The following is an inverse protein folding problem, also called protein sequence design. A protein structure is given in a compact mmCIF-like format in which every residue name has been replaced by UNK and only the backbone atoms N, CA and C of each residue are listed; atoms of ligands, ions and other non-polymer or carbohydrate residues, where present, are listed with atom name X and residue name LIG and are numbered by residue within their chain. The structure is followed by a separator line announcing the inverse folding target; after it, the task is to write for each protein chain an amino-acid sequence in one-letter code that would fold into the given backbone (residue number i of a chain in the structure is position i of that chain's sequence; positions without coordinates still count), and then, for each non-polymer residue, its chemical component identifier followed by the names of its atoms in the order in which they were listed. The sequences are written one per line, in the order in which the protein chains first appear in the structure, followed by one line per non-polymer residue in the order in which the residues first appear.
data_IF_616495838417
#
_entry.id   IF_616495838417
#
_cell.length_a   1.000
_cell.length_b   1.000
_cell.length_c   1.000
_cell.angle_alpha   90.00
_cell.angle_beta   90.00
_cell.angle_gamma   90.00
#
_symmetry.space_group_name_H-M   'P 1'
#
loop_
_entity.id
_entity.type
_entity.pdbx_description
1 polymer ?
#
# COMPACT_ATOMS: atom_id res chain seq x y z
N UNK A 1 -16.32 -1.99 -0.91
CA UNK A 1 -16.91 -0.39 -1.32
C UNK A 1 -15.80 0.48 -1.63
N UNK A 2 -14.62 0.50 -1.65
CA UNK A 2 -14.07 1.03 -2.23
C UNK A 2 -13.86 1.04 -4.13
N UNK A 3 -13.80 0.04 -4.24
CA UNK A 3 -13.85 -0.74 -5.61
C UNK A 3 -15.06 -0.58 -6.74
N UNK A 4 -16.36 -0.48 -5.80
CA UNK A 4 -17.57 -0.73 -5.89
C UNK A 4 -17.71 1.07 -6.47
N UNK A 5 -17.52 2.72 -5.96
CA UNK A 5 -17.08 3.39 -6.30
C UNK A 5 -16.72 3.97 -7.66
N UNK A 6 -15.08 3.40 -7.77
CA UNK A 6 -14.11 3.36 -9.16
C UNK A 6 -14.92 2.69 -9.68
N UNK A 7 -15.61 1.78 -9.98
CA UNK A 7 -16.42 0.73 -11.10
C UNK A 7 -17.21 1.71 -11.60
N UNK A 8 -18.48 2.70 -10.32
CA UNK A 8 -19.10 3.41 -10.95
C UNK A 8 -18.32 4.83 -11.88
N UNK A 9 -17.55 5.22 -11.41
CA UNK A 9 -16.74 6.15 -11.99
C UNK A 9 -16.51 5.88 -13.56
N UNK A 10 -15.85 4.46 -13.33
CA UNK A 10 -15.58 4.10 -14.98
C UNK A 10 -16.49 4.06 -15.65
N UNK A 11 -17.95 3.36 -15.59
CA UNK A 11 -18.99 3.23 -16.18
C UNK A 11 -19.33 4.74 -16.37
N UNK A 12 -19.23 5.98 -15.57
CA UNK A 12 -19.55 7.26 -15.75
C UNK A 12 -18.90 7.71 -16.92
N UNK A 13 -17.34 7.63 -17.23
CA UNK A 13 -16.14 7.95 -18.31
C UNK A 13 -16.52 6.70 -19.80
N UNK A 14 -16.89 5.80 -19.34
CA UNK A 14 -17.04 4.84 -20.26
C UNK A 14 -19.08 6.04 -21.41
N UNK A 15 -19.48 5.92 -20.55
CA UNK A 15 -20.97 6.19 -21.31
C UNK A 15 -20.99 7.88 -21.74
N UNK A 16 -20.01 8.36 -21.56
CA UNK A 16 -19.73 9.91 -21.62
C UNK A 16 -18.92 10.31 -22.57
N UNK A 17 -18.11 9.38 -22.94
CA UNK A 17 -17.33 9.26 -24.43
C UNK A 17 -17.52 8.29 -25.67
N UNK A 18 -18.84 7.98 -24.89
CA UNK A 18 -19.99 7.19 -26.40
C UNK A 18 -20.90 8.51 -26.49
N UNK A 19 -20.88 9.28 -26.00
CA UNK A 19 -21.87 10.91 -26.08
C UNK A 19 -23.24 11.15 -25.67
N UNK A 20 -23.53 9.89 -24.35
CA UNK A 20 -24.92 9.86 -23.52
C UNK A 20 -24.91 10.77 -22.49
N UNK A 21 -25.85 11.13 -22.27
CA UNK A 21 -26.36 12.49 -21.57
C UNK A 21 -26.46 12.14 -20.39
N UNK A 22 -26.10 13.28 -19.29
CA UNK A 22 -25.97 12.44 -17.93
C UNK A 22 -27.20 11.45 -16.96
N UNK A 23 -28.63 11.97 -17.70
CA UNK A 23 -29.87 11.27 -17.31
C UNK A 23 -30.01 10.11 -18.67
N UNK A 24 -29.56 9.73 -19.25
CA UNK A 24 -28.87 8.28 -19.64
C UNK A 24 -28.02 7.64 -19.09
N UNK A 25 -26.93 7.98 -19.06
CA UNK A 25 -25.66 7.84 -18.10
C UNK A 25 -26.26 6.93 -16.80
N UNK A 26 -26.93 7.80 -15.93
CA UNK A 26 -27.67 7.42 -14.30
C UNK A 26 -28.47 6.37 -14.86
N UNK A 27 -29.57 6.44 -15.93
CA UNK A 27 -30.14 5.30 -15.90
C UNK A 27 -29.86 4.00 -16.58
N UNK A 28 -29.17 3.67 -17.06
CA UNK A 28 -27.65 2.97 -17.53
C UNK A 28 -27.38 2.04 -16.42
N UNK A 29 -26.69 2.94 -15.73
CA UNK A 29 -25.60 2.82 -14.33
C UNK A 29 -26.85 2.03 -13.30
N UNK A 30 -28.34 2.84 -13.04
CA UNK A 30 -29.33 1.54 -12.25
C UNK A 30 -29.42 0.62 -12.81
N UNK A 31 -29.27 0.14 -13.80
CA UNK A 31 -29.34 -1.34 -14.11
C UNK A 31 -28.57 -2.15 -13.76
N UNK A 32 -27.29 -1.98 -13.76
CA UNK A 32 -26.26 -2.38 -13.04
C UNK A 32 -26.56 -2.69 -11.25
N UNK A 33 -25.80 -3.14 -10.10
CA UNK A 33 -25.41 -3.27 -9.22
C UNK A 33 -25.09 -1.88 -8.25
N UNK A 34 -25.62 -0.66 -8.95
CA UNK A 34 -25.51 0.50 -8.46
C UNK A 34 -26.61 1.43 -7.76
N UNK A 35 -28.01 0.38 -8.01
CA UNK A 35 -28.93 1.31 -7.91
C UNK A 35 -29.10 2.83 -6.34
N UNK A 36 -28.27 1.55 -5.42
CA UNK A 36 -28.18 2.77 -4.14
C UNK A 36 -27.13 4.20 -4.38
N UNK A 37 -26.40 4.00 -4.85
CA UNK A 37 -25.48 5.37 -5.68
C UNK A 37 -25.96 6.19 -6.47
N UNK A 38 -26.93 5.45 -7.27
CA UNK A 38 -27.49 6.51 -8.14
C UNK A 38 -29.05 6.96 -7.93
N UNK A 39 -29.62 6.38 -6.67
CA UNK A 39 -30.78 7.20 -6.01
C UNK A 39 -30.28 8.23 -5.51
N UNK A 40 -29.33 8.09 -4.50
CA UNK A 40 -28.42 9.16 -3.89
C UNK A 40 -27.43 10.74 -4.90
N UNK A 41 -27.45 10.34 -5.63
CA UNK A 41 -26.90 11.19 -7.02
C UNK A 41 -28.22 12.12 -8.07
N UNK A 42 -29.19 11.29 -7.96
CA UNK A 42 -30.46 12.02 -8.33
C UNK A 42 -30.97 12.77 -7.05
N UNK A 43 -30.97 12.12 -6.04
CA UNK A 43 -31.30 13.37 -4.97
C UNK A 43 -30.58 14.54 -4.67
N UNK A 44 -29.20 14.19 -4.61
CA UNK A 44 -28.47 15.80 -4.86
C UNK A 44 -28.27 16.37 -5.97
N UNK A 45 -28.88 15.88 -7.14
CA UNK A 45 -28.79 16.78 -8.25
C UNK A 45 -30.36 17.25 -7.88
N UNK A 46 -31.37 16.84 -7.71
CA UNK A 46 -32.85 17.60 -7.25
C UNK A 46 -32.65 18.67 -6.68
N UNK A 47 -31.53 18.49 -5.38
CA UNK A 47 -31.32 19.53 -4.94
C UNK A 47 -30.34 20.83 -5.30
N UNK A 48 -29.94 20.91 -6.39
CA UNK A 48 -29.04 21.85 -7.09
C UNK A 48 -28.02 21.81 -7.14
N UNK A 49 -27.62 20.28 -6.71
CA UNK A 49 -25.76 20.19 -6.52
C UNK A 49 -25.81 20.18 -8.19
N UNK A 50 -24.32 20.16 -8.53
CA UNK A 50 -23.49 19.98 -10.25
C UNK A 50 -23.11 18.63 -9.69
N UNK A 51 -22.63 17.75 -10.77
CA UNK A 51 -22.18 16.47 -10.54
C UNK A 51 -20.96 16.78 -10.31
N UNK A 52 -20.23 17.78 -10.30
CA UNK A 52 -18.57 17.73 -9.98
C UNK A 52 -19.15 18.01 -8.33
N UNK A 53 -19.68 18.95 -7.57
CA UNK A 53 -20.11 18.81 -6.27
C UNK A 53 -20.59 17.61 -5.59
N UNK A 54 -21.22 17.07 -6.15
CA UNK A 54 -21.60 15.58 -5.96
C UNK A 54 -20.59 14.42 -5.72
N UNK A 55 -19.82 14.66 -6.88
CA UNK A 55 -18.36 13.47 -6.81
C UNK A 55 -17.66 14.13 -5.10
N UNK A 56 -17.52 15.21 -5.10
CA UNK A 56 -16.96 15.41 -3.95
C UNK A 56 -17.51 15.15 -2.88
N UNK A 57 -18.71 15.17 -2.80
CA UNK A 57 -19.37 14.65 -1.51
C UNK A 57 -19.70 13.35 -1.19
N UNK A 58 -19.42 12.50 -2.09
CA UNK A 58 -19.82 11.05 -2.33
C UNK A 58 -18.48 10.32 -1.56
N UNK A 59 -18.92 9.23 -1.02
CA UNK A 59 -17.63 8.53 0.37
C UNK A 59 -16.27 8.12 -0.55
N UNK A 60 -16.09 9.26 -1.48
CA UNK A 60 -14.39 8.44 -2.53
C UNK A 60 -13.55 8.75 -1.37
N UNK A 61 -12.32 8.13 -1.45
CA UNK A 61 -10.97 8.34 -0.68
C UNK A 61 -10.33 9.63 -1.00
N UNK A 62 -10.02 10.10 -0.03
CA UNK A 62 -9.50 11.59 0.04
C UNK A 62 -8.66 12.12 -1.10
N UNK A 63 -7.56 10.99 -1.76
CA UNK A 63 -7.02 11.56 -2.58
C UNK A 63 -7.90 11.26 -3.98
N UNK A 64 -8.35 10.78 -4.52
CA UNK A 64 -9.49 10.83 -5.64
C UNK A 64 -10.24 12.45 -5.33
N UNK A 65 -10.52 12.51 -4.23
CA UNK A 65 -11.21 13.81 -4.16
C UNK A 65 -9.85 15.22 -4.63
N UNK A 66 -8.83 14.95 -3.80
CA UNK A 66 -8.17 15.86 -3.75
C UNK A 66 -7.67 16.56 -5.91
N UNK A 67 -7.52 14.85 -6.32
CA UNK A 67 -7.10 15.54 -7.66
C UNK A 67 -7.97 15.57 -8.58
N UNK A 68 -9.19 15.08 -8.06
CA UNK A 68 -10.15 15.18 -8.66
C UNK A 68 -10.90 17.40 -8.95
N UNK A 69 -10.37 17.60 -7.57
CA UNK A 69 -10.31 19.28 -7.16
C UNK A 69 -9.42 19.88 -8.21
N UNK A 70 -8.42 19.52 -8.36
CA UNK A 70 -6.91 19.69 -9.26
C UNK A 70 -7.83 19.91 -10.75
N UNK A 71 -8.26 18.92 -11.35
CA UNK A 71 -8.11 18.31 -12.54
C UNK A 71 -9.44 19.13 -12.87
N UNK A 72 -10.34 19.10 -12.13
CA UNK A 72 -12.16 20.16 -12.64
C UNK A 72 -12.16 21.29 -13.12
N UNK A 73 -10.97 22.10 -12.50
CA UNK A 73 -10.61 23.63 -13.10
C UNK A 73 -9.89 23.68 -14.53
N UNK A 74 -9.12 22.90 -14.93
CA UNK A 74 -8.65 22.88 -16.35
C UNK A 74 -8.82 21.55 -17.06
N UNK A 75 -9.88 20.67 -17.27
CA UNK A 75 -10.23 19.67 -17.90
C UNK A 75 -11.75 19.65 -17.84
N UNK A 76 -12.49 18.93 -18.67
CA UNK A 76 -13.57 18.91 -18.63
C UNK A 76 -14.18 17.52 -17.41
N UNK A 77 -15.04 17.40 -17.03
CA UNK A 77 -15.11 16.70 -16.03
C UNK A 77 -15.23 15.36 -16.55
N UNK A 78 -15.49 14.56 -17.65
CA UNK A 78 -15.24 13.64 -18.24
C UNK A 78 -13.54 12.82 -17.69
N UNK A 79 -12.64 14.15 -18.15
CA UNK A 79 -11.02 14.07 -18.35
C UNK A 79 -10.62 14.23 -17.10
N UNK A 80 -11.19 14.78 -16.37
CA UNK A 80 -10.83 15.20 -14.95
C UNK A 80 -11.61 13.79 -14.32
N UNK A 81 -12.37 13.28 -14.25
CA UNK A 81 -13.21 11.98 -13.57
C UNK A 81 -11.85 10.70 -14.13
N UNK A 82 -11.71 10.39 -15.27
CA UNK A 82 -10.54 9.95 -15.85
C UNK A 82 -9.40 9.59 -15.50
N UNK A 83 -8.60 11.29 -15.42
CA UNK A 83 -7.12 11.09 -14.88
C UNK A 83 -7.64 11.02 -13.05
N UNK A 84 -8.11 11.36 -12.33
CA UNK A 84 -8.17 11.02 -11.00
C UNK A 84 -8.28 9.49 -10.40
N UNK A 85 -8.87 9.02 -11.54
CA UNK A 85 -9.27 7.43 -11.58
C UNK A 85 -8.26 6.43 -11.63
N UNK A 86 -7.42 7.02 -12.86
CA UNK A 86 -6.34 6.58 -13.21
C UNK A 86 -4.97 6.72 -12.21
N UNK A 87 -5.13 7.56 -11.63
CA UNK A 87 -4.19 8.02 -10.37
C UNK A 87 -3.97 6.83 -9.20
N UNK A 88 -5.21 7.04 -8.52
CA UNK A 88 -6.21 6.45 -7.79
C UNK A 88 -5.96 4.81 -8.24
N UNK A 89 -6.00 4.22 -9.11
CA UNK A 89 -6.25 2.86 -9.65
C UNK A 89 -4.46 2.55 -9.52
N UNK A 90 -3.33 3.30 -10.63
CA UNK A 90 -1.97 3.09 -10.76
C UNK A 90 -1.97 3.05 -9.31
N UNK A 91 -1.60 3.92 -7.95
CA UNK A 91 -1.48 3.98 -6.72
C UNK A 91 -1.46 2.40 -6.45
N UNK A 92 -2.71 1.96 -6.12
CA UNK A 92 -3.15 0.93 -5.73
C UNK A 92 -2.44 -0.32 -6.42
N UNK A 93 -2.33 -0.34 -7.50
CA UNK A 93 -1.62 -1.09 -8.30
C UNK A 93 0.06 -1.30 -7.82
N UNK A 94 0.24 -0.21 -7.57
CA UNK A 94 1.91 -0.39 -7.14
C UNK A 94 1.85 -0.33 -6.10
N UNK A 95 1.23 -0.33 -5.06
CA UNK A 95 1.44 -0.81 -3.30
C UNK A 95 1.27 -2.29 -3.36
N UNK A 96 0.05 -2.79 -3.75
CA UNK A 96 -0.57 -4.77 -4.24
C UNK A 96 1.08 -4.98 -4.92
N UNK A 97 1.86 -4.53 -6.18
CA UNK A 97 2.92 -4.83 -6.46
C UNK A 97 4.48 -5.00 -5.43
N UNK A 98 4.40 -4.18 -4.77
CA UNK A 98 5.59 -3.57 -4.14
C UNK A 98 5.62 -4.30 -2.86
N UNK A 99 3.74 -4.97 -2.34
CA UNK A 99 4.00 -5.45 -1.01
C UNK A 99 4.14 -7.42 -1.62
N UNK A 100 3.84 -7.67 -2.82
CA UNK A 100 4.18 -8.80 -3.40
C UNK A 100 5.77 -9.13 -3.23
N UNK A 101 6.50 -8.08 -3.83
CA UNK A 101 7.52 -7.99 -4.25
C UNK A 101 8.67 -8.41 -2.92
N UNK A 102 7.85 -7.76 -1.77
CA UNK A 102 8.29 -7.44 -0.33
C UNK A 102 8.39 -9.26 0.49
N UNK A 103 7.90 -10.13 -0.13
CA UNK A 103 7.19 -11.58 0.55
C UNK A 103 8.18 -12.30 0.14
N UNK A 104 9.50 -11.81 -0.95
CA UNK A 104 10.36 -12.66 -1.36
C UNK A 104 11.60 -12.58 -0.09
N UNK A 105 12.15 -10.93 0.10
CA UNK A 105 12.87 -11.09 0.77
C UNK A 105 12.84 -11.09 2.35
N UNK A 106 11.29 -10.79 2.88
CA UNK A 106 10.99 -10.95 4.04
C UNK A 106 10.99 -12.65 4.24
N UNK A 107 10.33 -13.61 3.30
CA UNK A 107 10.59 -15.49 3.29
C UNK A 107 12.28 -15.90 3.61
N UNK A 108 13.11 -14.88 2.96
CA UNK A 108 14.64 -15.19 3.25
C UNK A 108 15.42 -14.70 4.47
N UNK A 109 14.80 -13.82 4.78
CA UNK A 109 15.42 -13.17 6.43
C UNK A 109 14.83 -13.94 7.52
N UNK A 110 13.23 -14.47 7.42
CA UNK A 110 12.88 -15.30 8.12
C UNK A 110 13.81 -16.97 8.23
N UNK A 111 14.18 -17.20 7.38
CA UNK A 111 14.88 -18.73 6.85
C UNK A 111 16.14 -18.27 7.45
N UNK A 112 17.14 -17.19 7.13
CA UNK A 112 18.56 -16.99 7.86
C UNK A 112 18.10 -16.74 9.30
N UNK A 113 17.47 -15.84 10.14
CA UNK A 113 16.90 -15.88 11.25
C UNK A 113 16.87 -17.34 11.87
N UNK A 114 15.67 -18.41 11.24
CA UNK A 114 15.88 -19.32 12.19
C UNK A 114 16.97 -20.31 12.07
N UNK A 115 18.00 -20.04 10.69
CA UNK A 115 19.08 -20.78 10.46
C UNK A 115 20.22 -20.50 11.62
N UNK A 116 20.46 -18.99 11.73
CA UNK A 116 21.20 -18.21 12.54
C UNK A 116 21.04 -19.20 13.78
N UNK A 117 20.00 -18.80 14.92
CA UNK A 117 19.46 -19.94 15.70
C UNK A 117 19.98 -20.84 16.03
N UNK A 118 20.12 -21.76 14.73
CA UNK A 118 19.51 -23.61 14.75
C UNK A 118 21.55 -23.15 15.04
N UNK A 119 22.37 -22.31 13.99
CA UNK A 119 23.62 -22.82 14.69
C UNK A 119 24.07 -22.65 15.92
N UNK A 120 23.76 -21.34 16.93
CA UNK A 120 24.13 -20.77 17.98
C UNK A 120 23.79 -21.75 19.28
N UNK A 121 22.81 -22.35 19.06
CA UNK A 121 21.86 -22.60 19.90
C UNK A 121 22.31 -24.63 20.11
N UNK A 122 22.75 -24.81 19.01
CA UNK A 122 22.00 -26.50 17.96
C UNK A 122 24.39 -26.94 18.02
N UNK A 123 24.28 -26.31 16.99
CA UNK A 123 25.73 -26.70 16.08
C UNK A 123 26.78 -26.41 17.07
N UNK A 124 27.20 -25.25 17.51
CA UNK A 124 28.04 -24.65 18.47
C UNK A 124 28.46 -25.30 19.71
N UNK A 125 27.33 -25.39 20.81
CA UNK A 125 27.65 -26.17 21.56
C UNK A 125 28.16 -27.90 21.48
N UNK A 126 27.93 -28.48 20.47
CA UNK A 126 28.32 -29.32 19.88
C UNK A 126 30.00 -29.55 19.52
N UNK A 127 29.95 -28.34 18.48
CA UNK A 127 31.53 -28.29 18.34
C UNK A 127 32.21 -27.56 19.63
N UNK A 128 31.60 -27.32 21.04
CA UNK A 128 32.52 -27.02 21.91
C UNK A 128 32.85 -28.39 22.85
N UNK A 129 32.12 -29.40 22.77
CA UNK A 129 32.09 -30.37 23.34
C UNK A 129 33.08 -30.82 22.96
N UNK A 130 33.48 -31.12 21.43
CA UNK A 130 34.45 -31.91 20.58
C UNK A 130 36.00 -31.32 20.88
N UNK A 131 35.97 -30.14 21.64
CA UNK A 131 37.10 -29.58 21.98
C UNK A 131 37.34 -30.18 22.98
N UNK A 132 36.48 -29.92 23.72
CA UNK A 132 36.92 -30.45 25.22
C UNK A 132 37.07 -31.80 25.30
N UNK A 133 36.53 -32.87 25.11
CA UNK A 133 36.79 -34.17 24.48
C UNK A 133 38.08 -34.82 23.55
N UNK A 134 38.39 -33.83 23.44
CA UNK A 134 39.53 -34.09 22.22
C UNK A 134 41.20 -33.37 22.42
N UNK A 135 40.66 -32.95 24.06
CA UNK A 135 41.47 -32.17 24.35
C UNK A 135 42.32 -30.73 24.04
N UNK A 136 41.67 -30.10 22.78
CA UNK A 136 42.56 -29.33 22.30
C UNK A 136 42.13 -27.81 22.35
N UNK A 137 43.45 -27.22 22.75
CA UNK A 137 43.66 -25.86 23.08
C UNK A 137 42.73 -25.04 21.93
N UNK A 138 41.72 -24.20 22.46
CA UNK A 138 41.27 -23.52 21.11
C UNK A 138 42.06 -22.04 21.10
N UNK A 139 42.52 -22.48 19.50
CA UNK A 139 43.15 -20.60 19.53
C UNK A 139 42.71 -19.79 19.52
N UNK A 140 43.04 -18.37 19.32
CA UNK A 140 42.54 -16.86 19.40
C UNK A 140 41.77 -16.68 18.43
N UNK A 141 41.47 -17.48 17.40
CA UNK A 141 41.16 -17.22 16.09
C UNK A 141 39.50 -17.94 16.01
N UNK A 142 39.75 -18.95 16.95
CA UNK A 142 38.85 -19.59 17.04
C UNK A 142 37.83 -18.98 18.12
N UNK A 143 38.43 -18.73 19.16
CA UNK A 143 38.02 -17.77 20.13
C UNK A 143 36.83 -16.47 19.25
N UNK A 144 37.70 -15.67 18.43
CA UNK A 144 37.15 -14.73 18.01
C UNK A 144 35.75 -15.31 16.53
N UNK A 145 35.88 -16.43 16.24
CA UNK A 145 34.93 -17.18 15.44
C UNK A 145 33.38 -17.13 16.33
N UNK A 146 34.04 -18.08 17.35
CA UNK A 146 32.81 -17.99 18.23
C UNK A 146 32.12 -17.01 18.67
N UNK A 147 32.47 -15.91 19.01
CA UNK A 147 32.54 -14.65 19.38
C UNK A 147 31.50 -14.04 18.32
N UNK A 148 31.95 -14.21 16.85
CA UNK A 148 31.46 -13.79 15.94
C UNK A 148 30.11 -14.63 15.45
N UNK A 149 29.86 -15.29 15.68
CA UNK A 149 28.59 -16.46 15.32
C UNK A 149 27.43 -16.29 16.39
N UNK A 150 28.04 -16.46 17.66
CA UNK A 150 26.89 -15.44 18.46
C UNK A 150 26.44 -14.24 18.38
N UNK A 151 26.80 -13.62 17.53
CA UNK A 151 27.17 -12.21 17.30
C UNK A 151 25.87 -12.30 16.19
N UNK A 152 25.61 -13.07 15.09
CA UNK A 152 25.28 -12.99 14.05
C UNK A 152 23.47 -13.10 14.67
N UNK A 153 22.83 -13.40 15.47
CA UNK A 153 21.43 -13.53 15.17
C UNK A 153 21.03 -12.01 16.02
N UNK A 154 22.02 -11.61 16.42
CA UNK A 154 21.79 -10.62 17.56
C UNK A 154 21.93 -9.03 16.45
N UNK A 155 22.85 -9.02 15.48
CA UNK A 155 22.87 -8.25 14.40
C UNK A 155 21.19 -8.45 13.30
N UNK A 156 21.08 -9.72 13.04
CA UNK A 156 19.88 -9.93 12.39
C UNK A 156 18.69 -9.59 13.08
N UNK A 157 18.51 -9.77 14.24
CA UNK A 157 17.36 -9.59 15.18
C UNK A 157 17.01 -7.70 14.72
N UNK A 158 18.56 -6.86 15.09
CA UNK A 158 18.36 -5.49 15.34
C UNK A 158 18.23 -4.58 13.51
N UNK A 159 18.97 -5.83 12.74
CA UNK A 159 18.73 -5.24 11.71
C UNK A 159 17.02 -5.54 11.61
N UNK A 160 16.63 -6.58 11.33
CA UNK A 160 14.88 -6.77 11.04
C UNK A 160 14.23 -5.43 11.76
N UNK A 161 14.66 -5.09 12.99
CA UNK A 161 14.14 -4.57 13.51
C UNK A 161 13.86 -2.61 13.42
N UNK A 162 14.84 -2.88 12.98
CA UNK A 162 15.52 -1.13 12.21
C UNK A 162 14.50 -1.18 10.52
N UNK A 163 14.64 -2.19 9.66
CA UNK A 163 13.80 -2.60 8.90
C UNK A 163 12.56 -2.21 8.86
N UNK A 164 11.69 -2.72 9.99
CA UNK A 164 10.24 -2.53 9.87
C UNK A 164 10.31 -1.43 10.59
N UNK A 165 11.07 -0.60 11.31
CA UNK A 165 10.97 0.68 11.66
C UNK A 165 11.54 1.71 10.49
N UNK A 166 11.38 1.23 9.46
CA UNK A 166 11.89 2.23 8.71
C UNK A 166 10.77 1.70 7.43
N UNK A 167 10.19 1.32 7.07
CA UNK A 167 9.05 0.69 6.14
C UNK A 167 8.15 1.36 7.08
N UNK A 168 7.54 1.44 8.53
CA UNK A 168 6.90 2.33 8.77
C UNK A 168 6.78 3.31 8.94
N UNK A 169 7.81 3.99 9.27
CA UNK A 169 8.45 5.30 8.57
C UNK A 169 7.93 6.15 8.00
N UNK A 170 8.73 5.07 6.62
CA UNK A 170 8.12 5.69 5.12
C UNK A 170 6.68 5.61 4.96
N UNK A 171 6.22 4.52 5.11
CA UNK A 171 4.41 4.48 5.53
C UNK A 171 3.87 5.85 6.03
N UNK A 172 4.52 6.22 7.40
CA UNK A 172 3.68 6.93 8.05
C UNK A 172 3.92 8.64 6.85
N UNK A 173 5.48 8.92 6.68
CA UNK A 173 5.80 10.29 6.13
C UNK A 173 5.06 10.17 4.71
N UNK A 174 4.66 8.99 4.24
CA UNK A 174 3.60 8.97 2.98
C UNK A 174 2.49 9.55 3.42
N UNK A 175 1.95 9.22 4.32
CA UNK A 175 0.58 9.20 4.81
C UNK A 175 0.20 10.69 5.55
N UNK A 176 1.45 11.07 5.94
CA UNK A 176 1.41 12.24 6.73
C UNK A 176 1.55 13.79 5.72
N UNK A 177 1.99 13.36 4.56
CA UNK A 177 2.66 14.36 3.12
C UNK A 177 0.67 14.78 2.91
N UNK A 178 -0.24 14.25 3.24
CA UNK A 178 -1.45 14.22 3.23
C UNK A 178 -2.50 15.42 3.25
N UNK A 179 -2.03 16.04 4.54
CA UNK A 179 -2.34 16.68 5.84
C UNK A 179 -1.51 17.98 5.57
N UNK A 180 -0.50 18.18 5.07
CA UNK A 180 0.82 19.58 5.21
C UNK A 180 0.17 20.27 3.94
N UNK A 181 -0.88 19.99 2.89
CA UNK A 181 -0.72 20.55 1.25
C UNK A 181 -2.41 21.76 1.82
N UNK A 182 -2.96 21.14 2.39
CA UNK A 182 -4.41 22.04 2.88
C UNK A 182 -4.00 23.29 3.57
N UNK A 183 -2.74 23.75 3.98
CA UNK A 183 -3.03 24.99 4.84
C UNK A 183 -2.66 26.07 4.09
N UNK A 184 -2.32 25.85 2.57
CA UNK A 184 -1.31 27.05 1.78
C UNK A 184 -2.44 27.08 0.91
N UNK A 185 -3.69 27.03 0.81
CA UNK A 185 -4.45 28.00 -0.58
C UNK A 185 -5.56 28.80 0.11
#
# INVERSE_FOLDING_TARGET
MKNKLFNLVDLFIFFFNQGYSLQETLDFCSMFDYEKEIIQIKEYLNQGLSLDEIFMVLPFPALFKEYFSFFKNEFTLETALSKSLSICKKREEYKNTFLKKLAYPAILLIFLFVFSIFIVFYLLPQIEILFIDFNIQKSFIIECLFVLLHAIPIFLALFTIASIILVIFIYQSISKQKFNHIDFL
#
